data_IF_627141665726
#
_entry.id   IF_627141665726
#
_cell.length_a   1.000
_cell.length_b   1.000
_cell.length_c   1.000
_cell.angle_alpha   90.00
_cell.angle_beta   90.00
_cell.angle_gamma   90.00
#
_symmetry.space_group_name_H-M   'P 1'
#
loop_
_entity.id
_entity.type
_entity.pdbx_description
1 polymer ?
#
# COMPACT_ATOMS: atom_id res chain seq x y z
N UNK A 1 14.62 -2.41 -37.32
CA UNK A 1 15.35 -2.89 -36.71
C UNK A 1 15.68 -2.07 -35.15
N UNK A 2 15.74 -0.90 -35.77
CA UNK A 2 15.74 0.67 -34.44
C UNK A 2 14.70 0.10 -33.12
N UNK A 3 13.44 0.10 -33.41
CA UNK A 3 12.04 -0.34 -32.82
C UNK A 3 12.29 -1.27 -31.32
N UNK A 4 12.44 -2.11 -32.62
CA UNK A 4 12.83 -3.92 -32.12
C UNK A 4 13.89 -3.96 -30.79
N UNK A 5 15.26 -3.09 -31.41
CA UNK A 5 16.02 -3.06 -29.96
C UNK A 5 16.01 -2.29 -28.65
N UNK A 6 14.83 -1.27 -29.25
CA UNK A 6 14.35 0.08 -28.10
C UNK A 6 13.15 -1.05 -27.11
N UNK A 7 12.41 -1.98 -27.90
CA UNK A 7 11.09 -2.62 -27.04
C UNK A 7 12.15 -3.31 -26.25
N UNK A 8 13.29 -4.30 -26.35
CA UNK A 8 13.67 -5.07 -26.11
C UNK A 8 14.32 -4.78 -24.52
N UNK A 9 14.85 -3.45 -24.99
CA UNK A 9 15.55 -2.83 -23.60
C UNK A 9 14.65 -2.54 -22.90
N UNK A 10 13.41 -1.35 -23.60
CA UNK A 10 12.79 -1.32 -22.26
C UNK A 10 11.76 -2.91 -21.31
N UNK A 11 11.56 -3.77 -21.81
CA UNK A 11 11.22 -4.79 -21.13
C UNK A 11 12.17 -5.26 -20.27
N UNK A 12 13.44 -5.38 -20.76
CA UNK A 12 14.58 -5.41 -19.69
C UNK A 12 14.99 -4.81 -18.81
N UNK A 13 14.63 -3.34 -18.71
CA UNK A 13 14.20 -2.60 -17.63
C UNK A 13 13.12 -2.56 -16.90
N UNK A 14 11.90 -3.14 -17.26
CA UNK A 14 10.89 -3.37 -16.72
C UNK A 14 11.25 -4.67 -15.51
N UNK A 15 11.84 -5.84 -16.10
CA UNK A 15 12.51 -6.88 -15.78
C UNK A 15 13.01 -6.44 -14.01
N UNK A 16 13.93 -5.56 -15.01
CA UNK A 16 14.78 -5.17 -13.55
C UNK A 16 13.84 -4.58 -12.58
N UNK A 17 13.09 -3.49 -13.16
CA UNK A 17 12.56 -2.53 -12.14
C UNK A 17 11.74 -3.53 -11.08
N UNK A 18 11.13 -4.87 -11.43
CA UNK A 18 10.21 -5.31 -10.53
C UNK A 18 10.91 -6.59 -9.79
N UNK A 19 12.46 -6.52 -10.26
CA UNK A 19 13.61 -7.22 -9.20
C UNK A 19 13.82 -6.39 -7.55
N UNK A 20 13.28 -4.81 -7.68
CA UNK A 20 14.14 -3.95 -7.16
C UNK A 20 12.61 -3.91 -6.00
N UNK A 21 11.57 -4.10 -6.22
CA UNK A 21 10.34 -3.94 -5.49
C UNK A 21 10.35 -5.10 -4.79
N UNK A 22 11.21 -6.11 -4.66
CA UNK A 22 10.86 -7.46 -3.75
C UNK A 22 11.90 -7.00 -2.77
N UNK A 23 12.35 -6.04 -2.88
CA UNK A 23 13.39 -5.25 -1.79
C UNK A 23 13.18 -4.21 -0.94
N UNK A 24 11.87 -3.97 -1.31
CA UNK A 24 11.03 -2.07 -0.50
C UNK A 24 9.78 -3.36 -0.01
N UNK A 25 8.91 -3.70 -0.10
CA UNK A 25 7.63 -4.55 0.16
C UNK A 25 8.44 -5.61 1.13
N UNK A 26 9.55 -5.19 1.75
CA UNK A 26 10.25 -6.29 2.77
C UNK A 26 11.08 -5.21 4.06
N UNK A 27 10.89 -4.73 4.71
CA UNK A 27 11.83 -3.70 5.39
C UNK A 27 11.70 -4.61 6.70
N UNK A 28 12.36 -6.05 6.85
CA UNK A 28 12.46 -6.58 7.82
C UNK A 28 13.27 -6.05 9.06
N UNK A 29 13.39 -4.79 8.75
CA UNK A 29 14.23 -3.91 9.91
C UNK A 29 13.84 -2.92 10.96
N UNK A 30 11.90 -3.15 10.47
CA UNK A 30 11.59 -2.03 11.37
C UNK A 30 10.20 -2.78 12.38
N UNK A 31 10.37 -4.65 12.29
CA UNK A 31 10.17 -5.44 13.16
C UNK A 31 10.95 -5.31 14.57
N UNK A 32 10.06 -5.16 15.54
CA UNK A 32 10.66 -5.52 16.59
C UNK A 32 10.57 -7.09 16.59
N UNK A 33 11.74 -8.22 17.08
CA UNK A 33 11.60 -9.33 16.92
C UNK A 33 11.18 -9.79 18.02
N UNK A 34 10.96 -8.81 19.25
CA UNK A 34 10.18 -9.51 20.28
C UNK A 34 8.94 -9.43 20.25
N UNK A 35 8.32 -8.37 19.55
CA UNK A 35 6.72 -8.15 19.82
C UNK A 35 6.09 -8.83 19.48
N UNK A 36 4.53 -8.82 19.78
CA UNK A 36 3.35 -9.96 19.07
C UNK A 36 3.15 -9.95 17.74
N UNK A 37 3.73 -10.29 16.62
CA UNK A 37 3.45 -10.41 15.59
C UNK A 37 2.00 -11.25 15.07
N UNK A 38 1.32 -10.51 14.33
CA UNK A 38 0.28 -11.51 13.89
C UNK A 38 0.30 -11.06 12.30
N UNK A 39 -0.17 -11.63 11.55
CA UNK A 39 -0.34 -12.32 9.98
C UNK A 39 -1.55 -12.22 9.96
N UNK A 40 -1.71 -11.67 8.78
CA UNK A 40 -2.91 -11.60 7.78
C UNK A 40 -2.74 -12.25 6.56
N UNK A 41 -3.24 -13.19 5.96
CA UNK A 41 -3.74 -13.69 4.62
C UNK A 41 -4.55 -12.51 3.39
N UNK A 42 -3.22 -11.81 2.62
CA UNK A 42 -4.00 -10.89 1.61
C UNK A 42 -3.92 -11.52 0.24
N UNK A 43 -5.11 -12.31 -0.21
CA UNK A 43 -5.71 -13.30 -1.03
C UNK A 43 -4.82 -12.41 -2.59
N UNK A 44 -4.99 -11.26 -2.76
CA UNK A 44 -5.37 -10.55 -3.98
C UNK A 44 -5.35 -9.06 -3.76
N UNK A 45 -4.74 -8.39 -4.66
CA UNK A 45 -4.80 -6.51 -4.85
C UNK A 45 -5.88 -6.17 -4.38
N UNK A 46 -7.11 -6.71 -5.07
CA UNK A 46 -9.11 -6.26 -5.01
C UNK A 46 -8.92 -6.29 -2.97
N UNK A 47 -8.46 -7.67 -2.74
CA UNK A 47 -8.86 -7.88 -1.01
C UNK A 47 -8.25 -6.93 -0.40
N UNK A 48 -6.71 -6.55 -0.46
CA UNK A 48 -6.36 -5.63 0.15
C UNK A 48 -6.68 -4.08 -0.63
N UNK A 49 -7.33 -3.51 -1.36
CA UNK A 49 -8.22 -2.52 -1.21
C UNK A 49 -9.23 -2.62 -0.45
N UNK A 50 -10.40 -3.65 -0.83
CA UNK A 50 -11.53 -3.59 0.16
C UNK A 50 -11.32 -3.56 1.83
N UNK A 51 -9.96 -3.93 1.80
CA UNK A 51 -9.95 -3.81 3.55
C UNK A 51 -9.06 -2.00 4.00
N UNK A 52 -8.61 -2.12 3.08
CA UNK A 52 -8.35 -0.64 3.08
C UNK A 52 -9.65 0.63 3.19
N UNK A 53 -10.40 0.28 2.04
CA UNK A 53 -11.61 1.00 1.92
C UNK A 53 -12.77 1.24 3.27
N UNK A 54 -12.92 -0.09 3.96
CA UNK A 54 -13.77 -0.57 4.44
C UNK A 54 -12.87 0.01 5.74
N UNK A 55 -11.32 0.32 6.45
CA UNK A 55 -11.14 0.82 7.16
C UNK A 55 -11.20 2.89 7.19
N UNK A 56 -10.70 2.74 6.00
CA UNK A 56 -11.33 4.28 5.42
C UNK A 56 -12.85 4.89 5.96
N UNK A 57 -13.48 3.60 5.42
CA UNK A 57 -15.11 3.82 5.64
C UNK A 57 -15.90 3.75 7.22
N UNK A 58 -14.83 3.30 7.89
CA UNK A 58 -14.91 3.47 9.47
C UNK A 58 -14.65 4.60 10.13
N UNK A 59 -13.60 4.65 9.85
CA UNK A 59 -13.07 6.48 9.96
C UNK A 59 -14.11 7.53 9.37
N UNK A 60 -15.01 7.59 8.31
CA UNK A 60 -15.57 8.83 7.67
C UNK A 60 -17.01 8.78 9.04
N UNK A 61 -17.28 7.64 9.11
CA UNK A 61 -18.52 7.21 9.86
C UNK A 61 -18.01 7.44 11.57
N UNK A 62 -16.82 7.19 11.76
CA UNK A 62 -16.84 7.89 13.33
C UNK A 62 -16.82 9.49 12.87
N UNK A 63 -16.25 9.99 11.88
CA UNK A 63 -16.47 11.54 11.69
C UNK A 63 -17.54 12.03 12.05
N UNK A 64 -18.00 11.27 11.19
CA UNK A 64 -19.57 11.86 10.68
C UNK A 64 -20.67 11.64 11.30
N UNK A 65 -20.71 11.07 12.73
CA UNK A 65 -21.49 10.92 13.74
C UNK A 65 -21.56 10.41 15.27
N UNK A 66 -21.69 9.50 15.90
CA UNK A 66 -21.77 9.71 17.39
C UNK A 66 -21.01 8.23 17.22
N UNK A 67 -20.24 7.90 16.51
CA UNK A 67 -19.53 6.43 16.02
C UNK A 67 -18.27 6.57 17.13
N UNK A 68 -18.74 5.81 18.24
CA UNK A 68 -17.75 5.50 19.39
C UNK A 68 -16.28 4.34 18.69
N UNK A 69 -15.75 5.18 18.29
CA UNK A 69 -14.06 4.60 18.30
C UNK A 69 -13.48 3.85 19.93
N UNK A 70 -13.95 3.65 20.71
CA UNK A 70 -13.25 3.82 21.75
C UNK A 70 -13.42 2.46 22.20
N UNK A 71 -12.12 1.83 22.48
CA UNK A 71 -12.36 0.48 23.11
C UNK A 71 -12.94 0.91 24.71
N UNK A 72 -14.00 0.04 25.27
CA UNK A 72 -14.77 0.05 26.65
C UNK A 72 -13.89 0.02 27.41
N UNK A 73 -11.76 0.03 27.44
CA UNK A 73 -11.08 0.54 28.66
C UNK A 73 -10.14 1.58 28.17
N UNK A 74 -10.54 2.17 27.11
CA UNK A 74 -9.91 3.22 26.61
C UNK A 74 -9.99 4.31 26.90
N UNK A 75 -10.44 4.90 28.03
CA UNK A 75 -11.62 6.30 28.49
C UNK A 75 -10.47 7.24 28.53
N UNK A 76 -9.09 7.42 28.17
CA UNK A 76 -8.75 8.44 28.30
C UNK A 76 -7.86 9.00 26.63
N UNK A 77 -8.10 8.04 25.38
CA UNK A 77 -8.23 8.01 24.04
C UNK A 77 -9.52 9.23 23.64
N UNK A 78 -9.07 10.10 22.69
CA UNK A 78 -10.46 10.69 21.84
C UNK A 78 -10.46 10.25 20.63
N UNK A 79 -11.62 10.72 20.00
CA UNK A 79 -12.40 9.64 18.93
C UNK A 79 -11.25 9.72 17.81
N UNK A 80 -10.81 11.23 17.76
CA UNK A 80 -9.54 11.57 17.03
C UNK A 80 -8.37 10.57 17.09
N UNK A 81 -7.60 10.79 17.96
CA UNK A 81 -6.21 9.53 18.16
C UNK A 81 -6.96 8.14 17.69
N UNK A 82 -7.72 7.38 17.97
CA UNK A 82 -8.26 6.69 17.41
C UNK A 82 -8.55 6.18 15.91
N UNK A 83 -9.14 7.51 15.63
CA UNK A 83 -8.84 7.74 13.80
C UNK A 83 -7.71 7.58 13.44
N UNK A 84 -6.89 8.52 14.02
CA UNK A 84 -5.44 8.52 13.59
C UNK A 84 -4.63 7.58 13.93
N UNK A 85 -4.84 6.85 14.49
CA UNK A 85 -4.21 5.31 15.14
C UNK A 85 -4.81 4.21 13.56
N UNK A 86 -6.14 3.99 13.13
CA UNK A 86 -6.35 3.39 12.06
C UNK A 86 -6.20 4.13 10.97
N UNK A 87 -5.97 5.54 10.37
CA UNK A 87 -5.28 6.21 9.42
C UNK A 87 -3.48 5.65 9.26
N UNK A 88 -2.94 5.95 10.40
CA UNK A 88 -1.48 5.08 10.30
C UNK A 88 -1.38 4.09 10.00
N UNK A 89 -2.30 2.65 10.44
CA UNK A 89 -2.59 1.54 10.02
C UNK A 89 -3.01 1.46 8.39
N UNK A 90 -3.82 2.11 8.05
CA UNK A 90 -4.03 2.13 6.24
C UNK A 90 -2.41 2.73 5.53
N UNK A 91 -2.14 3.72 6.07
CA UNK A 91 -0.76 3.92 5.77
C UNK A 91 0.11 3.03 5.78
N UNK A 92 0.07 2.32 6.56
CA UNK A 92 1.21 1.46 6.71
C UNK A 92 1.04 -0.09 5.59
N UNK A 93 -0.29 -0.10 5.34
CA UNK A 93 -0.97 -1.09 4.70
C UNK A 93 -1.27 -0.98 3.19
N UNK A 94 -0.92 0.24 2.30
CA UNK A 94 -1.06 1.20 1.53
C UNK A 94 0.11 0.36 0.63
N UNK A 95 0.20 -0.43 -0.35
CA UNK A 95 0.80 -0.82 -1.38
C UNK A 95 1.50 -0.22 -2.20
N UNK A 96 2.40 1.17 -1.78
CA UNK A 96 3.14 2.19 -2.10
C UNK A 96 4.03 1.82 -3.39
N UNK A 97 5.23 0.65 -2.69
CA UNK A 97 5.93 0.39 -4.23
C UNK A 97 5.23 -0.14 -5.06
N UNK A 98 4.59 -0.64 -4.93
CA UNK A 98 3.24 -1.48 -6.29
C UNK A 98 2.89 -0.33 -7.12
N UNK A 99 2.20 0.61 -6.14
CA UNK A 99 1.73 1.80 -6.97
C UNK A 99 3.05 2.41 -7.87
N UNK A 100 4.16 3.11 -7.21
CA UNK A 100 5.40 3.78 -7.68
C UNK A 100 5.77 2.83 -9.32
N UNK A 101 5.62 1.31 -9.25
CA UNK A 101 5.59 0.76 -10.03
C UNK A 101 5.16 0.66 -11.15
N UNK A 102 4.07 0.72 -11.11
CA UNK A 102 3.08 0.70 -11.49
C UNK A 102 2.44 2.17 -12.87
N UNK A 103 2.92 3.78 -11.73
CA UNK A 103 3.22 4.30 -12.54
C UNK A 103 4.72 4.55 -13.74
N UNK A 104 5.40 3.69 -13.32
CA UNK A 104 6.84 3.71 -13.72
C UNK A 104 6.66 3.16 -14.96
N UNK A 105 5.61 1.67 -14.88
CA UNK A 105 5.68 0.88 -15.71
C UNK A 105 4.81 1.86 -16.83
N UNK A 106 3.51 2.32 -16.62
CA UNK A 106 2.80 3.26 -17.69
C UNK A 106 3.47 3.86 -18.61
N UNK A 107 4.31 5.31 -17.83
CA UNK A 107 5.38 6.17 -18.14
C UNK A 107 6.22 5.56 -19.14
N UNK A 108 6.80 4.22 -18.95
CA UNK A 108 7.65 3.35 -19.75
C UNK A 108 6.76 3.44 -21.17
N UNK A 109 5.72 2.90 -20.93
CA UNK A 109 5.26 2.11 -22.28
C UNK A 109 4.11 3.15 -23.10
N UNK A 110 3.89 4.37 -22.30
CA UNK A 110 3.32 5.65 -22.82
C UNK A 110 4.80 5.95 -23.98
N UNK A 111 5.39 6.05 -23.39
CA UNK A 111 6.51 6.57 -24.12
C UNK A 111 7.30 5.26 -25.77
N UNK A 112 6.79 4.32 -25.34
CA UNK A 112 6.65 3.64 -26.46
C UNK A 112 5.44 3.59 -27.43
N UNK A 113 4.56 3.80 -27.24
CA UNK A 113 2.72 3.72 -27.82
C UNK A 113 3.12 5.58 -28.83
N UNK A 114 3.89 6.16 -28.04
CA UNK A 114 4.07 7.79 -28.74
C UNK A 114 5.06 7.99 -29.64
N UNK A 115 5.52 6.50 -30.42
CA UNK A 115 6.36 6.53 -31.56
C UNK A 115 6.28 5.91 -32.54
#
# INVERSE_FOLDING_TARGET
MKHKKKKLKTLKDIQKLRKNLTGLLGNKRSIDPKGNHVYFEVRDNNHLLIQIRSLLEVCVFALDGDGMMLAPKNNNASKEDSITQVLELVLCILPDSQMHYMDKLDEMLTKLENR
#
